data_IF_470177392386
#
_entry.id   IF_470177392386
#
_cell.length_a   1.000
_cell.length_b   1.000
_cell.length_c   1.000
_cell.angle_alpha   90.00
_cell.angle_beta   90.00
_cell.angle_gamma   90.00
#
_symmetry.space_group_name_H-M   'P 1'
#
loop_
_entity.id
_entity.type
_entity.pdbx_description
1 polymer ?
#
# COMPACT_ATOMS: atom_id res chain seq x y z
N UNK A 1 -22.55 -15.82 -16.20
CA UNK A 1 -22.25 -14.48 -16.39
C UNK A 1 -22.71 -13.79 -15.19
N UNK A 2 -21.07 -13.45 -14.40
CA UNK A 2 -21.66 -12.54 -13.51
C UNK A 2 -20.31 -11.85 -13.26
N UNK A 3 -20.40 -10.51 -13.81
CA UNK A 3 -19.46 -9.34 -13.47
C UNK A 3 -19.12 -8.75 -12.24
N UNK A 4 -18.04 -9.47 -11.39
CA UNK A 4 -17.71 -9.05 -10.27
C UNK A 4 -16.59 -7.95 -10.69
N UNK A 5 -17.57 -6.29 -10.32
CA UNK A 5 -16.23 -5.33 -10.16
C UNK A 5 -15.57 -5.50 -9.83
N UNK A 6 -14.21 -5.55 -10.04
CA UNK A 6 -13.02 -4.94 -9.07
C UNK A 6 -12.43 -3.86 -9.09
N UNK A 7 -13.46 -3.19 -7.73
CA UNK A 7 -13.17 -2.03 -7.31
C UNK A 7 -11.88 -2.19 -6.77
N UNK A 8 -10.41 -1.76 -7.33
CA UNK A 8 -8.82 -1.21 -7.46
C UNK A 8 -9.42 -0.61 -5.98
N UNK A 9 -9.23 -1.35 -4.94
CA UNK A 9 -9.04 -0.34 -3.47
C UNK A 9 -7.37 -0.51 -3.70
N UNK A 10 -6.74 0.65 -4.14
CA UNK A 10 -5.33 0.71 -3.68
C UNK A 10 -4.97 0.63 -1.70
N UNK A 11 -4.43 -0.37 -1.60
CA UNK A 11 -3.98 0.18 -0.19
C UNK A 11 -2.34 0.98 -0.33
N UNK A 12 -3.09 2.15 -0.27
CA UNK A 12 -2.15 3.50 0.23
C UNK A 12 -1.58 2.82 1.51
N UNK A 13 -0.74 2.40 2.02
CA UNK A 13 -0.17 1.99 3.08
C UNK A 13 -1.07 2.69 4.81
N UNK A 14 -0.95 2.05 5.64
CA UNK A 14 -1.77 2.57 6.79
C UNK A 14 -1.25 4.15 7.14
N UNK A 15 -2.20 5.21 6.67
CA UNK A 15 -2.07 6.70 7.39
C UNK A 15 -2.46 6.16 8.35
N UNK A 16 -1.76 6.63 9.33
CA UNK A 16 -1.67 6.51 10.70
C UNK A 16 -3.17 7.64 10.78
N UNK A 17 -4.63 6.81 11.19
CA UNK A 17 -5.42 7.84 11.94
C UNK A 17 -5.67 8.90 12.71
N UNK A 18 -4.41 9.51 13.20
CA UNK A 18 -4.05 10.46 14.01
C UNK A 18 -4.41 11.74 13.28
N UNK A 19 -4.45 12.23 11.78
CA UNK A 19 -4.79 13.33 11.30
C UNK A 19 -5.76 13.81 10.82
N UNK A 20 -7.10 12.85 11.18
CA UNK A 20 -8.64 13.28 11.38
C UNK A 20 -8.51 13.05 12.91
N UNK A 21 -8.02 13.02 13.86
CA UNK A 21 -8.89 12.48 15.04
C UNK A 21 -8.66 13.11 16.73
N UNK A 22 -8.38 13.88 15.95
CA UNK A 22 -7.90 15.41 17.49
C UNK A 22 -9.15 16.59 17.33
N UNK A 23 -10.38 16.37 16.89
CA UNK A 23 -11.56 17.07 17.78
C UNK A 23 -11.85 15.89 19.04
N UNK A 24 -12.77 16.91 19.79
CA UNK A 24 -12.67 16.03 21.27
C UNK A 24 -13.49 14.83 20.19
N UNK A 25 -13.15 14.01 21.61
CA UNK A 25 -13.83 12.66 20.93
C UNK A 25 -15.45 12.78 21.00
N UNK A 26 -15.85 12.34 20.13
CA UNK A 26 -16.82 11.33 19.06
C UNK A 26 -16.72 10.01 19.67
N UNK A 27 -17.75 9.49 20.96
CA UNK A 27 -17.87 8.86 21.47
C UNK A 27 -17.73 7.02 20.23
N UNK A 28 -17.67 7.83 19.00
CA UNK A 28 -18.08 6.62 17.69
C UNK A 28 -16.55 5.51 17.86
N UNK A 29 -16.65 4.62 18.34
CA UNK A 29 -15.47 3.60 17.34
C UNK A 29 -15.34 3.33 16.15
N UNK A 30 -15.98 3.74 15.47
CA UNK A 30 -15.96 4.12 13.76
C UNK A 30 -15.46 5.04 13.18
N UNK A 31 -14.50 5.26 12.14
CA UNK A 31 -14.12 6.20 11.21
C UNK A 31 -14.24 6.01 10.15
N UNK A 32 -14.88 6.49 9.59
CA UNK A 32 -15.83 5.95 8.13
C UNK A 32 -15.86 7.45 6.95
N UNK A 33 -14.81 7.06 6.07
CA UNK A 33 -14.79 7.97 5.00
C UNK A 33 -14.45 8.08 3.54
N UNK A 34 -14.39 8.42 2.39
CA UNK A 34 -13.88 8.25 1.62
C UNK A 34 -13.66 9.45 0.86
N UNK A 35 -12.33 9.27 0.01
CA UNK A 35 -11.89 10.33 -0.76
C UNK A 35 -12.46 10.31 -2.23
N UNK A 36 -12.83 11.12 -3.16
CA UNK A 36 -12.64 11.13 -4.45
C UNK A 36 -11.59 11.93 -5.25
N UNK A 37 -11.05 11.55 -6.64
CA UNK A 37 -9.79 12.25 -6.95
C UNK A 37 -9.22 11.43 -7.74
N UNK A 38 -7.99 11.75 -8.16
CA UNK A 38 -7.41 11.28 -9.08
C UNK A 38 -5.77 11.14 -8.88
N UNK A 39 -5.09 9.87 -8.91
CA UNK A 39 -4.01 9.46 -8.74
C UNK A 39 -3.73 8.14 -9.73
N UNK A 40 -1.88 8.01 -9.66
CA UNK A 40 -2.07 7.11 -10.16
C UNK A 40 -0.79 6.23 -9.39
N UNK A 41 -0.19 5.29 -8.67
CA UNK A 41 0.97 4.38 -9.01
C UNK A 41 1.70 3.94 -9.86
N UNK A 42 2.71 3.75 -10.36
CA UNK A 42 3.26 3.71 -11.23
C UNK A 42 3.43 2.19 -11.20
N UNK A 43 3.50 0.78 -11.99
CA UNK A 43 3.87 -0.74 -11.61
C UNK A 43 5.09 -0.98 -12.29
N UNK A 44 5.97 -1.47 -11.25
CA UNK A 44 7.39 -1.57 -11.63
C UNK A 44 7.20 -3.14 -12.50
N UNK A 45 6.67 -3.80 -12.82
CA UNK A 45 6.49 -4.93 -13.93
C UNK A 45 6.59 -4.69 -15.36
N UNK A 46 7.20 -5.05 -16.20
CA UNK A 46 7.44 -5.33 -17.50
C UNK A 46 6.08 -5.27 -18.21
N UNK A 47 5.45 -4.54 -19.23
CA UNK A 47 4.17 -4.30 -19.70
C UNK A 47 3.25 -4.22 -19.27
N UNK A 48 3.04 -3.59 -17.76
CA UNK A 48 2.23 -3.67 -16.95
C UNK A 48 1.54 -1.82 -17.24
N UNK A 49 0.25 -1.81 -17.08
CA UNK A 49 -0.41 -0.63 -17.00
C UNK A 49 -0.05 0.05 -15.61
N UNK A 50 0.00 1.47 -15.27
CA UNK A 50 0.47 1.76 -13.84
C UNK A 50 -1.40 2.09 -12.85
N UNK A 51 -1.19 2.05 -12.00
CA UNK A 51 -2.66 1.41 -11.57
C UNK A 51 -3.54 2.99 -10.84
N UNK A 52 -4.33 3.49 -11.21
CA UNK A 52 -5.39 4.68 -11.33
C UNK A 52 -6.02 4.12 -10.08
N UNK A 53 -6.02 5.37 -9.25
CA UNK A 53 -6.67 5.82 -8.20
C UNK A 53 -7.69 6.74 -7.94
N UNK A 54 -8.58 6.69 -8.10
CA UNK A 54 -10.12 7.11 -8.17
C UNK A 54 -10.79 7.56 -6.74
N UNK A 55 -10.73 5.87 -6.23
CA UNK A 55 -11.56 6.55 -4.87
C UNK A 55 -10.45 5.84 -3.68
N UNK A 56 -10.22 6.45 -2.91
CA UNK A 56 -9.91 5.94 -1.61
C UNK A 56 -10.78 5.87 -0.53
N UNK A 57 -10.46 5.15 0.22
CA UNK A 57 -12.08 5.02 1.44
C UNK A 57 -10.98 4.58 2.53
N UNK A 58 -11.53 5.21 3.66
CA UNK A 58 -11.06 4.91 5.02
C UNK A 58 -12.25 4.44 6.11
N UNK A 59 -12.19 3.41 6.33
CA UNK A 59 -12.49 2.57 6.81
C UNK A 59 -12.03 2.12 8.52
N UNK A 60 -12.66 2.61 9.96
CA UNK A 60 -11.62 1.58 10.63
C UNK A 60 -12.73 1.47 11.88
N UNK A 61 -12.13 0.78 12.76
CA UNK A 61 -12.84 0.86 14.08
C UNK A 61 -12.40 0.40 15.23
N UNK A 62 -12.27 1.08 16.53
CA UNK A 62 -11.35 0.84 17.58
C UNK A 62 -12.00 0.63 18.70
N UNK A 63 -12.18 -0.70 18.72
CA UNK A 63 -12.25 -1.35 20.17
C UNK A 63 -11.61 -0.85 21.33
N UNK A 64 -11.68 -1.68 22.29
CA UNK A 64 -10.99 -1.72 23.64
C UNK A 64 -9.25 -2.42 23.57
N UNK A 65 -9.56 -3.23 22.55
CA UNK A 65 -7.98 -3.94 22.28
C UNK A 65 -8.11 -4.74 20.95
N UNK A 66 -9.42 -4.77 20.48
CA UNK A 66 -9.67 -4.81 18.71
C UNK A 66 -9.32 -4.04 17.98
N UNK A 67 -9.01 -3.91 16.95
CA UNK A 67 -8.96 -2.47 15.37
C UNK A 67 -8.97 -3.69 14.19
N UNK A 68 -9.90 -2.77 13.27
CA UNK A 68 -9.87 -3.00 12.30
C UNK A 68 -9.35 -1.21 12.06
N UNK A 69 -8.49 -1.14 10.30
CA UNK A 69 -8.12 0.08 9.69
C UNK A 69 -7.41 -0.71 8.41
N UNK A 70 -8.35 0.06 7.78
CA UNK A 70 -8.64 0.16 6.23
C UNK A 70 -7.82 -1.13 5.41
N UNK A 71 -8.51 -2.23 5.71
CA UNK A 71 -8.10 -4.02 5.62
C UNK A 71 -7.45 -4.51 6.47
N UNK A 72 -6.67 -4.53 7.73
CA UNK A 72 -5.97 -4.51 8.31
C UNK A 72 -6.85 -5.17 9.96
N UNK A 73 -6.40 -6.25 10.56
CA UNK A 73 -6.96 -6.26 11.89
C UNK A 73 -5.84 -6.35 12.61
N UNK A 74 -6.27 -6.26 14.39
CA UNK A 74 -4.90 -5.91 14.83
C UNK A 74 -5.98 -6.51 16.69
N UNK A 75 -5.06 -6.52 17.15
CA UNK A 75 -5.47 -6.64 18.86
C UNK A 75 -4.20 -6.29 19.59
N UNK A 76 -4.37 -5.04 20.18
CA UNK A 76 -2.93 -4.53 21.20
C UNK A 76 -3.52 -5.24 22.36
N UNK A 77 -2.43 -5.45 22.71
CA UNK A 77 -2.06 -6.11 24.29
C UNK A 77 -1.15 -5.29 25.06
N UNK A 78 -0.51 -4.17 24.67
CA UNK A 78 0.24 -3.59 25.46
C UNK A 78 -0.02 -1.85 25.28
N UNK A 79 -0.66 -0.67 26.06
CA UNK A 79 -0.37 0.40 25.50
C UNK A 79 -0.91 1.29 26.43
N UNK A 80 0.31 2.62 25.81
CA UNK A 80 0.80 3.93 27.44
C UNK A 80 0.72 4.69 26.41
N UNK A 81 1.17 5.54 27.19
CA UNK A 81 1.25 7.49 26.47
C UNK A 81 2.39 7.43 25.33
N UNK A 82 2.65 6.29 25.35
CA UNK A 82 4.24 6.52 24.15
C UNK A 82 4.60 5.39 23.45
N UNK A 83 3.92 4.05 23.92
CA UNK A 83 4.50 2.99 23.30
C UNK A 83 2.81 2.48 22.98
N UNK A 84 2.75 1.70 21.89
CA UNK A 84 1.23 0.82 21.64
C UNK A 84 2.24 -0.55 21.13
N UNK A 85 1.69 -1.95 21.94
CA UNK A 85 2.18 -3.00 21.06
C UNK A 85 0.89 -3.90 20.47
N UNK A 86 1.14 -4.64 19.52
CA UNK A 86 0.15 -5.10 19.08
C UNK A 86 0.18 -6.14 18.39
N UNK A 87 -0.63 -7.00 18.05
CA UNK A 87 -0.47 -7.96 16.72
C UNK A 87 -1.70 -7.71 15.72
N UNK A 88 -0.51 -7.86 14.66
CA UNK A 88 -1.46 -7.28 13.67
C UNK A 88 -1.50 -8.37 12.18
N UNK A 89 -2.78 -8.58 11.56
CA UNK A 89 -3.15 -9.78 10.17
C UNK A 89 -2.98 -8.69 9.34
N UNK A 90 -2.48 -8.06 7.86
CA UNK A 90 -2.48 -8.24 6.98
C UNK A 90 -2.30 -8.94 5.42
N UNK A 91 -3.07 -8.31 4.45
CA UNK A 91 -2.44 -9.16 2.98
C UNK A 91 -1.39 -8.16 2.71
N UNK A 92 -0.69 -9.15 2.15
CA UNK A 92 1.02 -8.51 1.94
C UNK A 92 1.12 -7.62 0.35
N UNK A 93 1.62 -6.54 0.49
CA UNK A 93 1.25 -5.14 -0.98
C UNK A 93 1.50 -5.56 -1.86
N UNK A 94 3.08 -6.60 -2.01
CA UNK A 94 3.16 -6.65 -3.25
C UNK A 94 2.00 -7.24 -4.26
N UNK A 95 1.47 -7.92 -3.94
CA UNK A 95 0.61 -8.46 -4.32
C UNK A 95 -0.16 -7.63 -5.53
N UNK A 96 -0.64 -5.84 -5.29
CA UNK A 96 -1.10 -5.24 -5.65
C UNK A 96 -0.31 -5.05 -7.22
N UNK A 97 0.84 -5.10 -7.46
CA UNK A 97 1.42 -4.90 -8.30
C UNK A 97 0.99 -6.21 -9.58
N UNK A 98 0.72 -7.62 -9.01
CA UNK A 98 0.64 -8.03 -9.68
C UNK A 98 -1.18 -8.66 -10.37
N UNK A 99 -1.59 -7.46 -9.48
CA UNK A 99 -3.35 -7.25 -10.44
C UNK A 99 -3.20 -7.10 -11.95
N UNK A 100 -4.04 -7.82 -12.27
CA UNK A 100 -4.39 -7.78 -13.68
C UNK A 100 -5.53 -6.39 -13.21
N UNK A 101 -5.32 -5.29 -13.71
CA UNK A 101 -6.24 -4.51 -13.96
C UNK A 101 -6.79 -4.37 -15.60
N UNK A 102 -7.92 -5.31 -15.85
CA UNK A 102 -8.75 -5.38 -17.10
C UNK A 102 -9.37 -3.95 -16.92
N UNK A 103 -9.05 -2.74 -16.34
CA UNK A 103 -10.05 -1.58 -16.40
C UNK A 103 -9.39 -1.29 -18.03
N UNK A 104 -10.11 -1.52 -18.72
CA UNK A 104 -10.74 -1.59 -20.16
C UNK A 104 -11.85 -0.21 -19.88
N UNK A 105 -11.28 1.18 -18.99
CA UNK A 105 -12.22 1.88 -19.71
C UNK A 105 -11.98 2.00 -21.27
N UNK A 106 -13.43 2.16 -21.72
CA UNK A 106 -13.91 2.06 -23.37
C UNK A 106 -12.77 3.27 -24.29
N UNK A 107 -11.96 2.67 -24.48
CA UNK A 107 -10.93 3.78 -25.43
C UNK A 107 -11.70 4.48 -26.39
N UNK A 108 -12.44 5.01 -26.58
CA UNK A 108 -13.26 5.61 -27.78
C UNK A 108 -12.26 6.31 -28.43
N UNK A 109 -12.23 5.26 -29.26
CA UNK A 109 -11.17 5.05 -30.43
C UNK A 109 -11.64 6.23 -31.74
N UNK A 110 -10.81 7.62 -31.48
CA UNK A 110 -11.08 8.69 -32.33
C UNK A 110 -10.20 8.28 -33.67
N UNK A 111 -9.27 7.61 -33.77
CA UNK A 111 -8.25 7.45 -34.62
C UNK A 111 -7.53 6.22 -34.90
N UNK A 112 -7.34 5.21 -35.33
CA UNK A 112 -6.73 4.22 -36.72
C UNK A 112 -6.67 2.94 -35.12
N UNK A 113 -6.80 1.84 -36.07
CA UNK A 113 -6.24 0.43 -35.07
C UNK A 113 -4.89 0.39 -34.09
N UNK A 114 -5.14 0.46 -32.90
CA UNK A 114 -3.81 0.18 -32.27
C UNK A 114 -2.80 -0.57 -32.79
N UNK A 115 -1.83 -0.59 -32.89
CA UNK A 115 -0.75 -1.25 -33.42
C UNK A 115 -0.71 -2.70 -32.24
N UNK A 116 -0.87 -3.62 -32.42
CA UNK A 116 -1.01 -4.72 -31.09
C UNK A 116 0.34 -4.74 -30.92
N UNK A 117 1.02 -4.09 -29.89
CA UNK A 117 2.24 -4.02 -29.45
C UNK A 117 2.36 -5.57 -28.79
N UNK A 118 3.26 -6.19 -29.34
CA UNK A 118 3.68 -7.83 -29.37
C UNK A 118 3.81 -7.81 -27.86
N UNK A 119 3.14 -8.50 -27.00
CA UNK A 119 3.02 -9.00 -26.01
C UNK A 119 4.56 -10.18 -25.94
N UNK A 120 5.42 -9.61 -25.20
CA UNK A 120 6.80 -10.50 -25.42
C UNK A 120 6.47 -11.96 -24.26
N UNK A 121 5.72 -11.60 -23.50
CA UNK A 121 5.26 -12.45 -22.31
C UNK A 121 4.59 -12.20 -21.33
N UNK A 122 3.71 -13.26 -20.73
CA UNK A 122 2.45 -12.57 -20.08
C UNK A 122 3.14 -12.45 -17.96
N UNK A 123 2.93 -11.67 -17.50
CA UNK A 123 3.49 -11.83 -16.33
C UNK A 123 2.87 -12.87 -15.35
N UNK A 124 3.57 -13.42 -14.51
CA UNK A 124 2.53 -14.81 -13.84
C UNK A 124 2.02 -13.59 -13.26
N UNK A 125 0.66 -14.71 -13.03
CA UNK A 125 -0.18 -14.62 -11.95
C UNK A 125 0.41 -14.91 -10.08
N UNK A 126 0.17 -13.76 -9.10
CA UNK A 126 0.50 -14.42 -7.74
C UNK A 126 -0.77 -13.76 -6.87
N UNK A 127 -0.63 -14.97 -6.41
CA UNK A 127 -1.78 -15.20 -4.89
C UNK A 127 -1.61 -14.07 -3.80
N UNK A 128 -2.88 -13.74 -2.93
CA UNK A 128 -2.55 -13.27 -1.96
C UNK A 128 -1.95 -13.87 -0.59
N UNK A 129 -0.90 -13.39 0.03
CA UNK A 129 -0.62 -14.02 1.54
C UNK A 129 -1.29 -13.14 2.35
N UNK A 130 -1.32 -13.87 3.58
CA UNK A 130 -1.87 -13.60 4.88
C UNK A 130 -1.23 -13.51 5.72
N UNK A 131 -0.41 -12.22 6.22
CA UNK A 131 0.75 -12.27 6.74
C UNK A 131 -0.02 -11.66 8.76
N UNK A 132 0.97 -12.31 9.29
CA UNK A 132 1.00 -12.15 11.08
C UNK A 132 1.98 -11.40 11.61
N UNK A 133 2.04 -10.28 12.06
CA UNK A 133 3.02 -9.64 12.51
C UNK A 133 3.03 -9.03 14.00
N UNK A 134 3.98 -9.05 14.56
CA UNK A 134 4.01 -7.78 15.82
C UNK A 134 4.20 -6.49 15.33
N UNK A 135 3.69 -5.50 15.73
CA UNK A 135 3.50 -3.93 15.81
C UNK A 135 4.11 -3.59 16.90
N UNK A 136 5.47 -2.46 16.80
CA UNK A 136 5.18 -1.76 17.97
C UNK A 136 5.12 -0.29 16.87
N UNK A 137 4.44 0.96 18.00
CA UNK A 137 4.28 2.18 17.41
C UNK A 137 4.36 3.45 18.82
N UNK A 138 5.38 4.11 18.70
CA UNK A 138 6.17 4.85 19.48
C UNK A 138 6.06 5.68 18.76
N UNK A 139 5.22 6.93 19.60
CA UNK A 139 4.31 8.34 19.92
C UNK A 139 5.01 9.37 20.69
N UNK A 140 5.36 10.35 20.47
CA UNK A 140 6.11 11.43 20.97
C UNK A 140 5.86 13.05 20.59
N UNK A 141 6.32 13.70 20.93
CA UNK A 141 6.77 15.22 20.42
C UNK A 141 7.99 15.11 19.29
N UNK A 142 8.06 13.92 19.11
CA UNK A 142 9.31 13.97 18.08
C UNK A 142 8.98 13.53 16.89
N UNK A 143 7.40 13.22 16.63
CA UNK A 143 6.94 12.19 15.61
C UNK A 143 6.29 10.81 16.71
N UNK A 144 6.33 9.78 15.39
CA UNK A 144 5.64 8.49 15.64
C UNK A 144 6.43 7.44 14.53
N UNK A 145 7.11 6.69 15.17
CA UNK A 145 7.90 5.53 15.01
C UNK A 145 6.73 3.96 14.78
N UNK A 146 6.66 3.62 13.46
CA UNK A 146 6.17 2.61 13.78
C UNK A 146 7.54 1.13 13.11
N UNK A 147 7.54 0.01 13.50
CA UNK A 147 8.56 -0.86 13.65
C UNK A 147 7.33 -2.34 13.78
N UNK A 148 7.56 -3.30 12.63
CA UNK A 148 6.16 -4.56 12.51
C UNK A 148 7.58 -5.35 12.11
N UNK A 149 7.39 -6.51 12.34
CA UNK A 149 7.47 -7.79 12.02
C UNK A 149 6.46 -8.67 11.37
N UNK A 150 6.34 -8.98 10.02
CA UNK A 150 5.43 -9.68 9.48
C UNK A 150 6.13 -10.98 9.15
N UNK A 151 5.27 -12.20 9.03
CA UNK A 151 5.30 -13.54 9.02
C UNK A 151 3.91 -13.95 8.29
N UNK A 152 4.33 -14.69 6.54
CA UNK A 152 3.11 -15.41 6.23
C UNK A 152 2.59 -16.60 7.03
N UNK A 153 1.50 -16.63 6.95
CA UNK A 153 0.73 -17.63 7.62
C UNK A 153 -0.43 -18.23 6.70
N UNK A 154 -0.45 -17.74 5.59
CA UNK A 154 -1.53 -18.58 4.48
C UNK A 154 0.03 -19.69 3.43
N UNK A 155 1.21 -19.97 4.16
CA UNK A 155 1.64 -20.93 3.13
C UNK A 155 2.03 -20.65 1.54
N UNK A 156 1.76 -19.23 1.17
CA UNK A 156 1.97 -18.71 -0.36
C UNK A 156 3.53 -18.35 -0.31
N UNK A 157 4.44 -17.79 0.50
CA UNK A 157 5.36 -17.53 0.09
C UNK A 157 6.55 -17.93 1.27
N UNK A 158 6.20 -18.00 2.73
CA UNK A 158 7.26 -18.83 3.74
C UNK A 158 7.85 -17.70 4.60
N UNK A 159 7.68 -16.51 3.89
CA UNK A 159 8.55 -15.55 4.36
C UNK A 159 8.61 -14.69 5.71
N UNK A 160 9.37 -13.64 5.61
CA UNK A 160 9.02 -12.37 6.12
C UNK A 160 9.36 -11.20 5.73
N UNK A 161 8.81 -9.82 6.68
CA UNK A 161 9.14 -9.03 6.32
C UNK A 161 9.20 -7.62 7.56
N UNK A 162 10.50 -7.00 7.56
CA UNK A 162 10.83 -6.26 8.74
C UNK A 162 10.33 -4.78 8.09
N UNK A 163 9.72 -3.96 8.78
CA UNK A 163 8.84 -2.73 8.27
C UNK A 163 9.31 -1.58 9.52
N UNK A 164 10.22 -0.65 9.03
CA UNK A 164 9.81 0.16 9.80
C UNK A 164 9.64 1.65 8.93
N UNK A 165 9.10 2.41 9.97
CA UNK A 165 8.36 3.95 9.36
C UNK A 165 8.37 5.52 10.21
N UNK A 166 9.00 5.95 9.96
CA UNK A 166 8.88 7.33 10.87
C UNK A 166 8.41 8.43 10.18
N UNK A 167 7.45 8.87 10.87
CA UNK A 167 6.41 10.07 10.22
C UNK A 167 6.72 11.21 11.53
N UNK A 168 6.80 12.68 11.16
CA UNK A 168 6.37 13.51 11.56
C UNK A 168 4.95 14.18 11.23
N UNK A 169 3.69 14.48 12.00
CA UNK A 169 2.90 14.76 11.83
C UNK A 169 2.97 16.51 11.98
N UNK A 170 2.59 17.61 11.15
CA UNK A 170 2.59 19.26 12.08
C UNK A 170 1.64 19.73 11.36
N UNK A 171 0.75 20.38 12.37
CA UNK A 171 -0.36 20.65 12.13
C UNK A 171 -0.53 22.53 12.35
N UNK A 172 -1.27 23.02 11.27
CA UNK A 172 -1.70 24.48 11.60
C UNK A 172 -3.02 24.69 11.81
N UNK A 173 -3.59 25.43 12.16
CA UNK A 173 -4.82 26.08 11.44
C UNK A 173 -5.67 24.63 11.37
N UNK A 174 -6.01 25.06 9.65
CA UNK A 174 -6.39 23.96 9.07
C UNK A 174 -5.42 22.96 8.07
N UNK A 175 -4.37 22.92 7.92
CA UNK A 175 -3.54 22.53 7.25
C UNK A 175 -3.36 21.55 8.52
N UNK A 176 -2.63 20.07 7.67
CA UNK A 176 -1.75 19.34 8.18
C UNK A 176 -0.89 18.70 7.15
N UNK A 177 0.10 18.45 7.12
CA UNK A 177 1.40 18.08 6.74
C UNK A 177 2.19 16.94 7.18
N UNK A 178 2.38 16.17 6.65
CA UNK A 178 3.31 14.42 7.41
C UNK A 178 4.17 14.07 6.01
N UNK A 179 5.53 14.54 6.47
CA UNK A 179 6.63 13.65 5.36
C UNK A 179 6.42 12.28 6.58
N UNK A 180 6.77 11.24 6.12
CA UNK A 180 7.35 10.06 6.44
C UNK A 180 8.33 9.17 5.08
N UNK A 181 9.59 8.56 6.24
CA UNK A 181 10.77 8.02 5.73
C UNK A 181 10.68 6.43 6.13
N UNK A 182 11.03 5.53 5.64
CA UNK A 182 11.09 4.17 6.02
C UNK A 182 11.45 3.51 5.26
N UNK A 183 11.76 1.62 5.84
CA UNK A 183 12.38 1.02 5.08
C UNK A 183 11.52 -0.56 5.32
N UNK A 184 11.41 -1.55 4.25
CA UNK A 184 11.37 -2.73 4.36
C UNK A 184 12.50 -3.73 3.92
N UNK A 185 13.03 -4.40 5.21
CA UNK A 185 13.17 -5.96 4.61
C UNK A 185 12.72 -7.11 4.37
N UNK A 186 12.84 -7.35 3.02
CA UNK A 186 11.87 -8.60 2.85
C UNK A 186 13.07 -10.02 2.38
N UNK A 187 12.75 -10.68 3.16
CA UNK A 187 13.16 -12.17 3.51
C UNK A 187 13.35 -13.07 1.69
N UNK A 188 14.55 -13.69 1.23
CA UNK A 188 14.38 -14.42 -0.15
C UNK A 188 13.14 -15.03 -0.56
N UNK A 189 12.76 -16.06 0.63
CA UNK A 189 11.13 -16.30 0.05
C UNK A 189 10.68 -15.40 0.16
N UNK A 190 10.09 -14.38 -0.07
CA UNK A 190 9.07 -13.07 0.29
C UNK A 190 9.41 -12.96 -1.50
N UNK A 191 10.72 -12.45 -1.40
CA UNK A 191 11.23 -11.71 -2.56
C UNK A 191 11.42 -12.75 -3.93
N UNK A 192 12.10 -13.91 -3.50
CA UNK A 192 11.56 -14.79 -4.53
C UNK A 192 10.18 -15.50 -5.24
N UNK A 193 9.16 -15.42 -4.02
CA UNK A 193 8.00 -15.48 -4.31
C UNK A 193 7.09 -14.45 -5.77
N UNK A 194 7.03 -13.34 -4.90
CA UNK A 194 7.13 -12.20 -6.04
C UNK A 194 7.53 -11.69 -7.11
N UNK A 195 8.94 -11.31 -6.93
CA UNK A 195 9.76 -10.95 -7.87
C UNK A 195 10.57 -11.94 -8.79
N UNK A 196 10.43 -13.40 -8.33
CA UNK A 196 11.45 -14.52 -9.33
C UNK A 196 10.71 -15.35 -10.40
N UNK A 197 11.47 -16.02 -11.48
CA UNK A 197 11.05 -16.69 -12.17
C UNK A 197 10.76 -17.77 -11.99
N UNK A 198 9.77 -18.97 -12.12
CA UNK A 198 9.77 -19.96 -11.38
C UNK A 198 10.11 -20.97 -12.83
N UNK A 199 10.36 -22.11 -12.71
CA UNK A 199 10.53 -23.21 -13.73
C UNK A 199 9.79 -23.40 -14.82
N UNK A 200 8.85 -23.45 -14.32
CA UNK A 200 6.95 -23.43 -15.12
C UNK A 200 6.78 -22.07 -15.86
N UNK A 201 7.18 -21.23 -15.29
CA UNK A 201 7.36 -19.70 -15.96
C UNK A 201 7.97 -19.44 -17.31
N UNK A 202 9.37 -20.20 -17.07
CA UNK A 202 10.39 -19.91 -18.14
C UNK A 202 9.79 -19.98 -19.41
N UNK A 203 10.65 -19.45 -20.62
CA UNK A 203 10.10 -19.32 -22.09
C UNK A 203 11.60 -18.85 -22.66
N UNK A 204 11.44 -18.21 -23.69
CA UNK A 204 12.37 -18.38 -24.81
C UNK A 204 12.72 -16.55 -24.34
N UNK A 205 12.21 -16.25 -23.72
CA UNK A 205 12.65 -14.31 -23.68
C UNK A 205 11.82 -13.86 -22.04
N UNK A 206 11.66 -15.16 -21.18
CA UNK A 206 11.69 -14.39 -19.41
C UNK A 206 12.77 -15.85 -19.07
N UNK A 207 13.97 -15.87 -18.48
CA UNK A 207 15.05 -16.42 -18.06
C UNK A 207 14.38 -17.03 -16.61
N UNK A 208 14.50 -17.62 -16.10
CA UNK A 208 14.51 -18.17 -14.83
C UNK A 208 15.54 -17.31 -14.06
N UNK A 209 15.03 -16.79 -13.46
CA UNK A 209 15.38 -15.65 -11.79
C UNK A 209 15.18 -16.10 -10.72
N UNK A 210 16.09 -15.92 -9.62
CA UNK A 210 15.70 -16.51 -7.81
C UNK A 210 16.24 -15.13 -7.16
N UNK A 211 15.23 -14.12 -6.72
CA UNK A 211 15.61 -13.22 -5.81
C UNK A 211 15.69 -13.56 -4.50
N UNK A 212 17.08 -13.33 -3.92
CA UNK A 212 17.63 -13.12 -2.64
C UNK A 212 16.74 -12.00 -1.73
N UNK A 213 17.12 -12.28 -0.28
CA UNK A 213 16.97 -10.56 0.39
C UNK A 213 17.14 -9.66 -0.42
N UNK A 214 16.15 -8.51 0.21
CA UNK A 214 16.77 -7.51 -0.10
C UNK A 214 15.91 -6.34 0.84
N UNK A 215 16.66 -4.66 0.80
CA UNK A 215 15.98 -3.59 1.57
C UNK A 215 15.67 -2.50 0.63
N UNK A 216 13.88 -2.53 0.72
CA UNK A 216 13.40 -1.42 0.11
C UNK A 216 13.19 0.11 1.19
N UNK A 217 13.61 0.92 0.43
CA UNK A 217 13.26 2.42 0.87
C UNK A 217 12.06 2.94 0.31
N UNK A 218 11.26 3.86 1.51
CA UNK A 218 9.94 4.31 1.14
C UNK A 218 10.27 5.68 1.56
N UNK A 219 9.47 6.60 0.77
CA UNK A 219 8.77 8.34 1.80
C UNK A 219 7.64 8.14 1.39
N UNK A 220 7.77 9.27 2.10
CA UNK A 220 5.99 9.35 1.68
C UNK A 220 5.49 11.39 2.41
N UNK A 221 5.04 11.92 1.42
CA UNK A 221 4.88 13.19 1.76
C UNK A 221 3.01 13.13 1.96
N UNK A 222 2.11 13.44 3.31
CA UNK A 222 0.53 13.76 3.12
C UNK A 222 0.42 15.25 3.37
N UNK A 223 -0.55 16.19 2.66
CA UNK A 223 -0.58 17.10 2.90
C UNK A 223 -2.38 17.40 3.00
N UNK A 224 -2.87 17.57 4.05
CA UNK A 224 -4.25 17.90 3.88
C UNK A 224 -4.79 19.32 4.77
N UNK A 225 -5.90 19.44 3.71
CA UNK A 225 -6.42 21.27 4.15
C UNK A 225 -7.85 21.15 4.72
N UNK A 226 -8.10 21.57 5.88
CA UNK A 226 -9.62 20.95 5.94
C UNK A 226 -10.86 22.25 5.73
N UNK A 227 -11.52 21.30 4.29
CA UNK A 227 -12.44 22.71 4.27
C UNK A 227 -13.79 23.09 5.02
N UNK A 228 -14.15 21.68 5.90
CA UNK A 228 -15.15 21.88 6.61
C UNK A 228 -15.27 21.18 7.50
N UNK A 229 -15.81 20.77 8.61
CA UNK A 229 -15.96 19.64 9.65
C UNK A 229 -16.04 18.23 8.84
N UNK A 230 -16.73 18.34 7.62
CA UNK A 230 -16.48 17.09 7.17
C UNK A 230 -15.89 17.35 5.49
N UNK A 231 -15.80 17.92 5.49
CA UNK A 231 -14.60 18.08 3.89
C UNK A 231 -13.30 18.53 4.08
N UNK A 232 -12.57 17.71 3.47
CA UNK A 232 -11.01 18.32 3.43
C UNK A 232 -10.83 18.09 1.79
N UNK A 233 -9.60 18.46 1.52
CA UNK A 233 -8.62 18.60 0.33
C UNK A 233 -7.09 17.83 0.76
N UNK A 234 -7.07 16.58 0.18
CA UNK A 234 -5.65 15.99 0.31
C UNK A 234 -4.86 16.10 -1.22
N UNK A 235 -3.86 15.78 -0.50
CA UNK A 235 -2.34 15.58 -2.01
C UNK A 235 -1.82 14.50 -1.00
N UNK A 236 -1.34 13.26 -1.57
CA UNK A 236 -0.64 12.22 -1.04
C UNK A 236 0.51 12.28 -1.89
N UNK A 237 1.60 11.94 -1.79
CA UNK A 237 2.76 11.46 -3.18
C UNK A 237 3.87 10.23 -2.45
N UNK A 238 3.91 9.10 -2.76
CA UNK A 238 4.81 8.09 -2.54
C UNK A 238 5.70 8.03 -3.73
N UNK A 239 6.75 7.30 -2.88
CA UNK A 239 7.86 7.14 -3.43
C UNK A 239 8.54 5.64 -2.94
N UNK A 240 8.29 4.67 -3.68
CA UNK A 240 9.70 3.84 -3.39
C UNK A 240 10.65 3.22 -4.09
N UNK A 241 11.43 2.97 -3.39
CA UNK A 241 12.62 2.44 -4.35
C UNK A 241 12.90 0.59 -4.21
N UNK A 242 12.53 0.00 -5.08
CA UNK A 242 12.76 -1.75 -4.96
C UNK A 242 14.18 -2.05 -4.17
N UNK A 243 14.10 -3.40 -3.73
CA UNK A 243 15.87 -3.71 -3.33
C UNK A 243 16.51 -3.98 -4.98
N UNK A 244 17.77 -4.27 -4.71
CA UNK A 244 18.66 -4.40 -5.85
C UNK A 244 18.20 -6.08 -6.52
N UNK A 245 17.76 -6.76 -5.63
CA UNK A 245 16.83 -8.37 -6.33
C UNK A 245 15.72 -8.07 -7.04
N UNK A 246 15.31 -7.53 -6.11
CA UNK A 246 13.34 -6.88 -7.23
C UNK A 246 13.87 -6.85 -8.63
N UNK A 247 15.07 -5.67 -8.13
CA UNK A 247 15.01 -5.33 -9.55
C UNK A 247 15.39 -5.34 -10.77
N UNK A 248 16.85 -6.64 -10.22
CA UNK A 248 17.44 -7.46 -11.24
C UNK A 248 16.31 -8.86 -11.65
N UNK A 249 15.30 -8.86 -11.53
CA UNK A 249 14.05 -9.45 -11.89
C UNK A 249 13.83 -9.41 -13.60
N UNK A 250 13.86 -10.46 -14.20
CA UNK A 250 13.26 -10.00 -15.60
C UNK A 250 11.50 -9.89 -15.75
N UNK A 251 11.37 -9.88 -14.57
CA UNK A 251 9.97 -9.27 -14.61
C UNK A 251 9.65 -7.67 -14.28
N UNK A 252 10.65 -7.11 -14.01
CA UNK A 252 10.72 -5.90 -13.38
C UNK A 252 11.20 -4.57 -14.28
N UNK A 253 10.54 -3.94 -14.55
CA UNK A 253 11.00 -2.60 -15.86
C UNK A 253 11.59 -1.70 -15.17
N UNK A 254 11.23 -0.70 -14.10
CA UNK A 254 11.55 0.25 -13.54
C UNK A 254 11.59 -0.01 -11.95
N UNK A 255 12.96 0.39 -11.32
CA UNK A 255 13.38 0.10 -9.71
C UNK A 255 12.25 0.76 -8.77
N UNK A 256 12.29 2.39 -9.41
CA UNK A 256 11.42 3.27 -8.79
C UNK A 256 9.85 3.14 -8.92
N UNK A 257 9.49 2.59 -7.47
CA UNK A 257 7.87 3.02 -7.97
C UNK A 257 7.45 4.44 -7.54
N UNK A 258 6.99 5.27 -8.05
CA UNK A 258 6.17 7.18 -7.48
C UNK A 258 4.48 6.73 -7.89
N UNK A 259 4.26 6.89 -6.75
CA UNK A 259 3.01 7.41 -6.52
C UNK A 259 2.20 8.95 -6.10
N UNK A 260 0.85 9.21 -6.46
CA UNK A 260 0.69 10.08 -6.19
C UNK A 260 -0.98 9.75 -6.37
N UNK A 261 -1.90 10.85 -5.06
CA UNK A 261 -3.30 10.99 -5.39
C UNK A 261 -3.71 12.51 -4.69
N UNK A 262 -4.47 13.17 -5.29
CA UNK A 262 -5.44 14.05 -5.14
C UNK A 262 -6.55 14.25 -5.16
N UNK A 263 -7.52 14.89 -4.10
CA UNK A 263 -8.79 14.43 -4.01
C UNK A 263 -9.58 15.20 -3.11
N UNK A 264 -10.67 15.01 -2.86
CA UNK A 264 -11.63 15.85 -1.84
C UNK A 264 -12.08 14.47 -0.88
N UNK A 265 -11.60 14.30 0.45
CA UNK A 265 -12.58 13.48 1.20
C UNK A 265 -13.90 14.40 2.15
N UNK A 266 -14.50 12.80 2.22
CA UNK A 266 -15.59 13.02 2.85
C UNK A 266 -15.56 12.20 4.26
N UNK A 267 -15.78 12.93 5.47
CA UNK A 267 -15.94 11.96 6.65
C UNK A 267 -17.62 12.04 7.33
N UNK A 268 -17.92 10.25 7.22
CA UNK A 268 -19.52 10.00 8.10
C UNK A 268 -19.06 10.31 8.97
N UNK A 269 -20.56 10.97 9.79
CA UNK A 269 -20.58 10.74 11.28
C UNK A 269 -21.33 9.79 11.95
#
# INVERSE_FOLDING_TARGET
MGKVLALAIALLGAVSAEVLAQEPADESRWRVGAAFGYGIRSNPLVQSDDIPIIVDLDIAWFGDHFFFDNGDVGLTFADNETLTASLVGRFNSDRVFFGRTETRFVNIDLAGAPLAEATLFEVPDRDYAIELGIELLADGAWGQLQMTVFHDVSNTHDGYELYADYGYGWRSQRWYFEPSIGASYKSASLNNYYWGVRDDEVNDVLPSYQADSGLNAHARLMLSYQLSRQWSFSLVIEYERLNDEAAASPLVEDQDVFGYFTGFGFRFR
#
